data_IF_893287689866
#
_entry.id   IF_893287689866
#
_cell.length_a   1.000
_cell.length_b   1.000
_cell.length_c   1.000
_cell.angle_alpha   90.00
_cell.angle_beta   90.00
_cell.angle_gamma   90.00
#
_symmetry.space_group_name_H-M   'P 1'
#
loop_
_entity.id
_entity.type
_entity.pdbx_description
1 polymer ?
#
# COMPACT_ATOMS: atom_id res chain seq x y z
N UNK A 1 -20.79 -11.15 -2.88
CA UNK A 1 -19.00 -11.69 -3.34
C UNK A 1 -18.16 -11.69 -2.13
N UNK A 2 -17.83 -12.98 -2.37
CA UNK A 2 -16.76 -13.48 -1.81
C UNK A 2 -15.89 -12.74 -2.48
N UNK A 3 -14.98 -12.29 -1.89
CA UNK A 3 -13.76 -12.15 -2.24
C UNK A 3 -13.17 -12.91 -2.63
N UNK A 4 -12.47 -13.93 -3.64
CA UNK A 4 -11.21 -14.85 -3.47
C UNK A 4 -10.07 -14.27 -2.55
N UNK A 5 -9.57 -14.79 -1.71
CA UNK A 5 -8.32 -14.97 -0.85
C UNK A 5 -7.31 -15.02 -2.17
N UNK A 6 -6.86 -14.09 -1.99
CA UNK A 6 -4.82 -13.46 -3.36
C UNK A 6 -4.05 -13.96 -2.81
N UNK A 7 -3.47 -15.29 -3.55
CA UNK A 7 -2.13 -15.65 -3.41
C UNK A 7 -1.13 -14.87 -2.31
N UNK A 8 -0.25 -15.86 -1.91
CA UNK A 8 1.15 -14.69 -1.22
C UNK A 8 1.55 -13.98 -2.46
N UNK A 9 1.86 -15.04 -3.73
CA UNK A 9 2.31 -14.08 -4.66
C UNK A 9 1.83 -12.86 -5.55
N UNK A 10 0.32 -12.76 -5.32
CA UNK A 10 -0.28 -11.72 -5.52
C UNK A 10 -0.37 -10.81 -4.71
N UNK A 11 -0.03 -11.15 -3.21
CA UNK A 11 0.04 -10.21 -2.26
C UNK A 11 0.85 -9.33 -2.14
N UNK A 12 2.16 -9.87 -2.58
CA UNK A 12 3.50 -9.61 -2.87
C UNK A 12 3.58 -8.56 -4.28
N UNK A 13 2.96 -8.89 -5.29
CA UNK A 13 3.14 -8.08 -6.31
C UNK A 13 2.03 -6.82 -6.11
N UNK A 14 0.91 -6.71 -5.40
CA UNK A 14 0.38 -5.68 -4.82
C UNK A 14 1.27 -4.77 -3.85
N UNK A 15 2.41 -5.49 -3.18
CA UNK A 15 2.70 -4.45 -2.37
C UNK A 15 3.73 -3.71 -2.83
N UNK A 16 4.23 -4.73 -4.18
CA UNK A 16 4.83 -4.14 -5.12
C UNK A 16 4.88 -2.81 -5.37
N UNK A 17 3.55 -2.79 -6.18
CA UNK A 17 2.90 -1.49 -6.59
C UNK A 17 2.27 -0.53 -5.74
N UNK A 18 1.92 -0.70 -4.88
CA UNK A 18 1.62 0.60 -3.75
C UNK A 18 3.16 0.89 -3.01
N UNK A 19 4.30 -0.15 -3.18
CA UNK A 19 5.81 0.79 -2.72
C UNK A 19 5.70 1.94 -3.64
N UNK A 20 5.88 1.50 -5.12
CA UNK A 20 6.19 2.47 -6.19
C UNK A 20 5.47 3.31 -6.08
N UNK A 21 4.29 3.23 -6.00
CA UNK A 21 2.92 4.16 -6.15
C UNK A 21 3.48 5.27 -5.06
N UNK A 22 3.55 5.24 -3.80
CA UNK A 22 4.03 5.60 -2.77
C UNK A 22 5.47 6.71 -3.03
N UNK A 23 6.45 5.81 -3.28
CA UNK A 23 7.78 6.73 -4.03
C UNK A 23 7.16 7.71 -5.31
N UNK A 24 6.27 7.55 -5.81
CA UNK A 24 6.10 8.32 -7.05
C UNK A 24 5.15 9.58 -6.18
N UNK A 25 4.26 9.53 -5.61
CA UNK A 25 3.31 10.66 -4.79
C UNK A 25 4.21 11.45 -3.68
N UNK A 26 5.33 10.60 -3.15
CA UNK A 26 6.56 11.64 -2.56
C UNK A 26 7.03 12.59 -3.60
N UNK A 27 7.41 12.27 -5.26
CA UNK A 27 7.78 13.30 -5.82
C UNK A 27 6.83 14.12 -6.21
N UNK A 28 5.25 14.03 -6.18
CA UNK A 28 4.31 14.65 -7.24
C UNK A 28 4.25 15.45 -5.95
N UNK A 29 3.84 15.09 -4.74
CA UNK A 29 3.97 16.07 -3.47
C UNK A 29 5.14 17.49 -3.54
N UNK A 30 5.81 16.92 -3.48
CA UNK A 30 7.23 17.90 -4.28
C UNK A 30 6.85 18.82 -4.78
N UNK A 31 6.51 18.62 -6.04
CA UNK A 31 6.25 19.57 -7.42
C UNK A 31 4.76 19.87 -7.49
N UNK A 32 3.56 19.50 -6.61
CA UNK A 32 2.59 20.27 -6.64
C UNK A 32 2.78 22.13 -5.78
N UNK A 33 2.08 22.72 -7.16
CA UNK A 33 2.16 23.84 -6.65
C UNK A 33 0.66 24.75 -6.17
N UNK A 34 -0.40 23.77 -5.78
CA UNK A 34 -1.54 23.99 -5.11
C UNK A 34 -1.31 23.07 -4.07
N UNK A 35 -1.67 24.12 -2.86
CA UNK A 35 -2.34 23.32 -1.49
C UNK A 35 -3.34 22.49 -1.35
N UNK A 36 -4.20 22.89 -1.81
CA UNK A 36 -5.40 21.25 -1.92
C UNK A 36 -4.70 20.58 -2.31
N UNK A 37 -4.31 20.52 -3.92
CA UNK A 37 -3.63 19.59 -4.83
C UNK A 37 -2.77 18.52 -3.81
N UNK A 38 -1.49 19.12 -3.34
CA UNK A 38 -0.55 18.49 -2.26
C UNK A 38 -1.13 17.78 -1.34
N UNK A 39 -2.11 18.43 -0.31
CA UNK A 39 -3.28 17.74 0.77
C UNK A 39 -3.90 16.91 0.51
N UNK A 40 -4.46 16.69 -0.73
CA UNK A 40 -5.10 15.49 -1.78
C UNK A 40 -4.13 14.28 -1.59
N UNK A 41 -3.01 15.05 -2.52
CA UNK A 41 -1.55 13.58 -2.55
C UNK A 41 -1.14 13.01 -0.98
N UNK A 42 -0.52 13.82 -0.35
CA UNK A 42 -0.50 13.61 1.25
C UNK A 42 -1.55 12.61 1.81
N UNK A 43 -2.82 12.85 1.66
CA UNK A 43 -4.07 11.86 2.29
C UNK A 43 -3.92 10.75 1.63
N UNK A 44 -3.59 10.81 0.12
CA UNK A 44 -3.47 9.32 -0.47
C UNK A 44 -2.30 8.89 -0.20
N UNK A 45 -1.00 9.10 -0.29
CA UNK A 45 0.11 8.71 0.61
C UNK A 45 0.24 8.33 1.59
N UNK A 46 -0.82 8.47 2.93
CA UNK A 46 -0.61 7.81 4.33
C UNK A 46 -1.82 6.84 4.16
N UNK A 47 -3.02 7.00 2.98
CA UNK A 47 -3.47 5.95 2.75
C UNK A 47 -2.83 4.84 2.78
N UNK A 48 -2.17 4.57 1.50
CA UNK A 48 -1.05 3.76 0.72
C UNK A 48 -0.13 3.00 2.05
N UNK A 49 0.28 4.00 2.92
CA UNK A 49 1.67 3.84 3.73
C UNK A 49 0.43 2.71 4.85
N UNK A 50 -0.63 3.32 4.77
CA UNK A 50 -1.43 1.86 6.23
C UNK A 50 -1.55 0.46 5.23
N UNK A 51 -2.28 1.03 3.71
CA UNK A 51 -2.36 -0.48 3.21
C UNK A 51 -0.87 -1.08 3.30
N UNK A 52 0.05 -0.85 3.28
CA UNK A 52 1.12 -1.53 2.92
C UNK A 52 1.69 -2.05 4.12
N UNK A 53 1.40 -1.60 5.30
CA UNK A 53 1.65 -1.97 6.87
C UNK A 53 0.53 -3.46 6.69
N UNK A 54 -0.68 -2.68 6.94
CA UNK A 54 -1.67 -4.09 6.92
C UNK A 54 -1.33 -5.15 5.74
N UNK A 55 -0.89 -5.04 4.56
CA UNK A 55 -0.79 -6.18 3.98
C UNK A 55 1.04 -6.65 4.40
N UNK A 56 1.89 -5.94 4.85
CA UNK A 56 2.99 -6.75 5.46
C UNK A 56 2.27 -7.33 6.58
N UNK A 57 1.33 -6.79 7.41
CA UNK A 57 1.14 -7.54 8.28
C UNK A 57 0.71 -9.16 8.15
N UNK A 58 -0.08 -9.48 6.88
CA UNK A 58 -0.59 -10.31 6.39
C UNK A 58 -0.04 -11.09 5.93
N UNK A 59 1.39 -11.10 5.11
CA UNK A 59 2.03 -11.76 4.19
C UNK A 59 3.15 -12.30 5.37
N UNK A 60 3.71 -11.54 6.46
CA UNK A 60 4.70 -11.91 7.48
C UNK A 60 3.99 -12.86 8.40
N UNK A 61 2.74 -12.98 8.86
CA UNK A 61 1.70 -13.92 9.59
C UNK A 61 2.88 -15.36 8.82
N UNK A 62 3.51 -16.28 10.05
CA UNK A 62 3.44 -17.42 9.32
C UNK A 62 2.23 -18.35 9.18
N UNK A 63 1.92 -18.99 8.96
CA UNK A 63 0.80 -19.73 9.18
C UNK A 63 1.13 -20.73 10.44
N UNK A 64 1.24 -20.07 11.45
CA UNK A 64 1.26 -20.87 12.99
C UNK A 64 0.17 -21.97 13.18
N UNK A 65 -0.42 -22.97 12.02
CA UNK A 65 -1.00 -24.16 12.68
C UNK A 65 -0.40 -25.42 12.26
N UNK A 66 0.03 -25.90 13.31
CA UNK A 66 -0.57 -27.09 13.95
C UNK A 66 0.52 -28.23 13.29
N UNK A 67 1.42 -29.43 13.34
CA UNK A 67 1.62 -30.20 13.47
C UNK A 67 2.60 -30.55 14.68
#
# INVERSE_FOLDING_TARGET
MNAELLSREEWELILELLEREEADLHCEIRHARFYDVRELLKQKKDMIGRLIERIRSLVSEPVASSA
#
